data_IF_226042543746
#
_entry.id   IF_226042543746
#
_cell.length_a   1.000
_cell.length_b   1.000
_cell.length_c   1.000
_cell.angle_alpha   90.00
_cell.angle_beta   90.00
_cell.angle_gamma   90.00
#
_symmetry.space_group_name_H-M   'P 1'
#
loop_
_entity.id
_entity.type
_entity.pdbx_description
1 polymer ?
#
# COMPACT_ATOMS: atom_id res chain seq x y z
N UNK A 1 24.95 5.29 -2.20
CA UNK A 1 23.72 6.12 -2.20
C UNK A 1 24.28 7.28 -1.66
N UNK A 2 23.90 8.64 -2.48
CA UNK A 2 23.97 9.87 -2.19
C UNK A 2 22.85 10.37 -1.41
N UNK A 3 23.18 11.40 -0.51
CA UNK A 3 22.31 12.18 0.36
C UNK A 3 20.97 12.61 -0.73
N UNK A 4 21.16 12.97 -2.01
CA UNK A 4 20.35 13.63 -2.99
C UNK A 4 19.41 12.11 -2.95
N UNK A 5 20.10 10.93 -3.47
CA UNK A 5 19.28 9.73 -3.69
C UNK A 5 18.08 9.21 -2.68
N UNK A 6 18.93 9.50 -1.37
CA UNK A 6 17.39 9.20 -0.42
C UNK A 6 16.75 9.98 -0.18
N UNK A 7 16.86 11.04 -0.29
CA UNK A 7 15.79 12.30 -0.64
C UNK A 7 14.62 12.05 -1.70
N UNK A 8 15.23 11.52 -2.93
CA UNK A 8 14.19 11.28 -3.44
C UNK A 8 13.49 10.27 -3.83
N UNK A 9 14.15 9.23 -3.07
CA UNK A 9 13.52 7.81 -2.93
C UNK A 9 12.23 8.29 -1.42
N UNK A 10 12.80 9.29 -0.67
CA UNK A 10 11.80 9.77 0.11
C UNK A 10 10.53 10.17 -0.12
N UNK A 11 10.91 11.28 -0.95
CA UNK A 11 9.82 11.89 -1.44
C UNK A 11 8.86 10.92 -2.41
N UNK A 12 9.38 9.96 -3.10
CA UNK A 12 8.53 8.99 -4.21
C UNK A 12 7.64 8.24 -2.53
N UNK A 13 8.29 7.51 -1.92
CA UNK A 13 7.31 6.89 -0.71
C UNK A 13 6.37 8.07 -0.61
N UNK A 14 6.33 9.00 0.26
CA UNK A 14 5.57 10.19 0.39
C UNK A 14 4.59 10.55 -0.57
N UNK A 15 4.96 10.72 -1.59
CA UNK A 15 4.25 11.00 -2.58
C UNK A 15 3.38 9.65 -2.76
N UNK A 16 3.59 8.68 -2.85
CA UNK A 16 2.53 7.56 -3.54
C UNK A 16 1.79 6.56 -2.34
N UNK A 17 2.22 6.83 -0.85
CA UNK A 17 1.80 5.83 -0.15
C UNK A 17 1.71 7.14 1.28
N UNK A 18 1.99 8.70 1.32
CA UNK A 18 1.73 9.05 2.88
C UNK A 18 0.24 9.23 2.85
N UNK A 19 -0.90 9.40 1.98
CA UNK A 19 -2.37 9.73 2.52
C UNK A 19 -2.68 8.31 2.80
N UNK A 20 -2.07 7.40 2.95
CA UNK A 20 -2.64 6.16 3.44
C UNK A 20 -2.06 6.17 4.63
N UNK A 21 -0.61 6.29 4.79
CA UNK A 21 0.06 6.33 6.75
C UNK A 21 -1.01 7.45 7.10
N UNK A 22 -0.75 8.30 6.70
CA UNK A 22 -2.08 9.86 7.52
C UNK A 22 -3.16 9.09 7.65
N UNK A 23 -3.90 8.55 6.70
CA UNK A 23 -5.15 7.60 7.30
C UNK A 23 -5.52 6.47 7.92
N UNK A 24 -4.44 5.89 7.77
CA UNK A 24 -4.39 4.34 9.45
C UNK A 24 -3.95 5.37 10.39
N UNK A 25 -3.13 6.31 10.73
CA UNK A 25 -2.45 7.30 11.92
C UNK A 25 -3.59 7.79 12.54
N UNK A 26 -4.88 8.29 11.55
CA UNK A 26 -5.68 9.11 12.06
C UNK A 26 -7.21 8.23 12.49
N UNK A 27 -7.30 7.18 11.98
CA UNK A 27 -8.12 6.37 11.64
C UNK A 27 -8.42 4.98 12.42
N UNK A 28 -7.11 4.25 13.43
CA UNK A 28 -6.37 3.18 13.89
C UNK A 28 -6.79 2.24 13.14
N UNK A 29 -6.59 2.09 11.73
CA UNK A 29 -6.86 1.02 10.69
C UNK A 29 -5.76 0.67 10.33
N UNK A 30 -5.20 -0.34 9.12
CA UNK A 30 -4.85 -1.10 8.80
C UNK A 30 -4.33 -1.73 7.29
N UNK A 31 -5.08 -0.40 6.43
CA UNK A 31 -4.99 -0.36 5.26
C UNK A 31 -4.29 -0.29 4.51
N UNK A 32 -2.81 0.08 5.47
CA UNK A 32 -1.41 -0.06 4.22
C UNK A 32 -0.45 -1.24 4.37
N UNK A 33 -0.73 -2.13 5.23
CA UNK A 33 -0.34 -3.09 5.96
C UNK A 33 -1.51 -4.47 4.68
N UNK A 34 -2.73 -4.45 5.16
CA UNK A 34 -3.50 -5.07 4.15
C UNK A 34 -3.42 -4.94 2.27
N UNK A 35 -2.86 -3.95 2.00
CA UNK A 35 -2.22 -2.73 0.34
C UNK A 35 -0.97 -3.90 0.23
N UNK A 36 -0.27 -3.70 1.59
CA UNK A 36 1.19 -4.38 1.39
C UNK A 36 0.86 -6.25 1.12
N UNK A 37 0.32 -6.97 1.92
CA UNK A 37 0.29 -8.12 1.36
C UNK A 37 -0.53 -8.69 0.09
N UNK A 38 -1.45 -7.75 0.04
CA UNK A 38 -2.17 -7.90 -1.15
C UNK A 38 -1.09 -8.00 -2.77
N UNK A 39 -0.63 -6.88 -2.59
CA UNK A 39 0.35 -6.66 -3.60
C UNK A 39 1.48 -7.66 -3.55
N UNK A 40 2.42 -8.28 -2.70
CA UNK A 40 2.71 -8.97 -2.47
C UNK A 40 2.48 -10.72 -2.63
N UNK A 41 1.14 -10.72 -2.94
CA UNK A 41 0.58 -11.88 -3.15
C UNK A 41 -0.22 -11.97 -4.68
N UNK A 42 0.22 -11.18 -5.28
CA UNK A 42 -0.12 -11.31 -6.64
C UNK A 42 -1.62 -10.34 -6.92
N UNK A 43 -2.16 -9.65 -5.99
CA UNK A 43 -3.25 -9.11 -6.20
C UNK A 43 -4.33 -10.31 -5.33
N UNK A 44 -3.96 -11.03 -4.41
CA UNK A 44 -5.01 -12.00 -4.08
C UNK A 44 -5.72 -11.51 -2.78
N UNK A 45 -6.83 -11.07 -3.19
CA UNK A 45 -8.03 -11.00 -1.75
C UNK A 45 -8.31 -12.38 -0.85
N UNK A 46 -8.21 -13.15 -1.70
CA UNK A 46 -8.37 -14.12 -0.64
C UNK A 46 -6.93 -14.66 0.14
N UNK A 47 -6.12 -14.61 -0.36
CA UNK A 47 -4.85 -14.89 0.37
C UNK A 47 -5.02 -14.00 1.72
N UNK A 48 -4.96 -12.97 0.97
CA UNK A 48 -4.89 -11.63 1.88
C UNK A 48 -5.50 -11.72 3.21
N UNK A 49 -7.27 -11.70 2.50
CA UNK A 49 -8.27 -12.29 4.18
C UNK A 49 -7.88 -13.60 4.66
N UNK A 50 -7.14 -14.61 4.33
CA UNK A 50 -6.69 -15.69 4.96
C UNK A 50 -5.59 -15.11 5.97
N UNK A 51 -4.42 -14.60 5.86
CA UNK A 51 -3.41 -13.89 6.16
C UNK A 51 -3.71 -13.12 7.68
N UNK A 52 -4.84 -12.02 7.53
CA UNK A 52 -5.33 -11.16 8.34
C UNK A 52 -6.53 -11.71 9.08
N UNK A 53 -6.77 -13.50 8.75
CA UNK A 53 -7.63 -13.95 9.68
C UNK A 53 -8.80 -13.10 9.63
N UNK A 54 -9.36 -12.71 8.57
CA UNK A 54 -10.69 -12.04 8.15
C UNK A 54 -11.39 -12.17 6.94
N UNK A 55 -12.77 -12.35 6.84
CA UNK A 55 -13.12 -12.75 5.48
C UNK A 55 -12.92 -11.42 4.40
N UNK A 56 -13.23 -11.89 3.65
CA UNK A 56 -13.00 -11.24 2.38
C UNK A 56 -13.07 -10.26 1.73
N UNK A 57 -14.83 -9.48 2.53
CA UNK A 57 -15.79 -8.29 2.69
C UNK A 57 -14.81 -7.61 3.10
N UNK A 58 -14.46 -7.51 4.58
CA UNK A 58 -13.55 -6.98 5.03
C UNK A 58 -12.18 -6.30 5.09
N UNK A 59 -11.72 -7.27 3.45
CA UNK A 59 -10.02 -6.90 2.67
C UNK A 59 -11.01 -6.26 1.55
N UNK A 60 -11.79 -6.46 1.53
CA UNK A 60 -12.27 -5.45 -0.03
C UNK A 60 -13.46 -3.92 0.33
N UNK A 61 -13.77 -4.18 1.77
CA UNK A 61 -13.95 -2.55 1.90
C UNK A 61 -12.61 -1.85 2.07
N UNK A 62 -11.12 -2.93 3.00
CA UNK A 62 -10.02 -1.97 2.37
C UNK A 62 -9.51 -1.22 1.64
N UNK A 63 -9.34 -2.23 0.87
CA UNK A 63 -8.86 -2.45 -0.42
C UNK A 63 -9.39 -1.15 -0.96
N UNK A 64 -10.84 -1.23 -1.22
CA UNK A 64 -11.78 0.18 -1.78
C UNK A 64 -11.47 1.49 -1.31
N UNK A 65 -11.38 1.28 0.01
CA UNK A 65 -10.83 2.55 0.62
C UNK A 65 -9.26 3.18 0.23
N UNK A 66 -8.52 2.07 -0.01
CA UNK A 66 -6.86 2.41 -0.96
C UNK A 66 -7.54 2.94 -2.44
N UNK A 67 -8.20 2.55 -2.77
CA UNK A 67 -8.36 3.36 -4.43
C UNK A 67 -9.17 4.68 -3.96
N UNK A 68 -10.24 4.72 -3.14
CA UNK A 68 -10.81 5.43 -2.95
C UNK A 68 -9.89 6.96 -2.37
N UNK A 69 -9.37 6.50 -1.47
CA UNK A 69 -7.93 7.91 -1.24
C UNK A 69 -6.80 8.25 -1.88
N UNK A 70 -6.62 7.28 -2.55
CA UNK A 70 -5.37 7.40 -3.60
C UNK A 70 -5.74 7.96 -5.05
N UNK A 71 -7.07 7.77 -5.25
CA UNK A 71 -7.87 7.66 -6.56
C UNK A 71 -6.90 7.25 -7.73
N UNK A 72 -7.08 5.80 -6.96
CA UNK A 72 -5.81 4.99 -8.23
C UNK A 72 -6.99 3.66 -8.17
N UNK A 73 -6.89 3.14 -9.47
CA UNK A 73 -7.68 1.81 -9.71
C UNK A 73 -6.25 0.65 -9.61
N UNK A 74 -6.54 0.13 -8.33
CA UNK A 74 -5.00 -1.39 -7.68
C UNK A 74 -5.47 -2.34 -8.77
N UNK A 75 -6.86 -2.81 -9.08
CA UNK A 75 -7.02 -3.40 -10.49
C UNK A 75 -6.05 -3.68 -11.67
N UNK A 76 -5.92 -2.61 -11.84
CA UNK A 76 -4.10 -1.99 -13.06
C UNK A 76 -2.97 -2.75 -12.49
N UNK A 77 -2.37 -3.09 -13.50
CA UNK A 77 -0.99 -3.84 -13.10
C UNK A 77 0.09 -2.69 -13.23
N UNK A 78 -0.37 -1.49 -13.71
CA UNK A 78 0.84 -0.63 -13.77
C UNK A 78 0.55 0.41 -12.66
N UNK A 79 -0.06 0.69 -11.46
CA UNK A 79 -0.70 0.74 -10.31
C UNK A 79 -0.07 0.21 -9.60
N UNK A 80 -0.31 -1.34 -9.21
CA UNK A 80 0.09 -2.30 -8.78
C UNK A 80 1.96 -2.19 -8.11
N UNK A 81 2.59 -2.20 -9.61
CA UNK A 81 3.74 -2.04 -9.60
C UNK A 81 4.74 -0.79 -9.24
N UNK A 82 3.90 0.14 -9.11
CA UNK A 82 4.25 1.87 -8.76
C UNK A 82 4.00 1.50 -6.73
N UNK A 83 3.01 1.29 -6.85
CA UNK A 83 2.29 1.21 -5.12
C UNK A 83 4.15 0.07 -4.99
N UNK A 84 4.08 -1.17 -5.19
CA UNK A 84 4.49 -2.29 -4.94
C UNK A 84 6.28 -1.61 -5.01
N UNK A 85 6.58 -1.05 -5.85
CA UNK A 85 7.66 -0.06 -5.55
C UNK A 85 8.19 0.78 -4.14
N UNK A 86 6.98 1.73 -4.18
CA UNK A 86 6.54 2.44 -3.14
C UNK A 86 6.96 2.03 -1.53
N UNK A 87 6.73 0.93 -1.19
CA UNK A 87 6.69 -0.54 -0.44
C UNK A 87 8.37 -0.65 -0.38
N UNK A 88 9.27 -1.32 -1.89
CA UNK A 88 10.01 -1.39 -1.51
C UNK A 88 11.36 -0.23 -1.04
N UNK A 89 11.11 0.73 -1.41
CA UNK A 89 11.90 2.40 -1.57
C UNK A 89 11.53 2.27 -0.05
N UNK A 90 10.46 1.88 0.75
CA UNK A 90 10.22 2.27 2.00
C UNK A 90 11.42 1.26 2.57
N UNK A 91 10.93 0.06 2.48
CA UNK A 91 11.83 -1.31 3.36
C UNK A 91 13.01 -0.74 2.94
N UNK A 92 13.45 -0.08 1.96
CA UNK A 92 15.25 0.04 2.10
C UNK A 92 15.67 1.40 2.31
N UNK A 93 14.53 2.11 3.02
CA UNK A 93 15.13 3.49 4.06
C UNK A 93 14.89 3.27 5.51
N UNK A 94 13.97 2.22 5.82
CA UNK A 94 14.14 1.68 6.86
C UNK A 94 15.52 1.07 7.78
#
# INVERSE_FOLDING_TARGET
MSITDKEVFKDYYNDTLGELIEYDKNNDSNILEVLKYYLENNGSVQKTAEHFYVHRNSINYRLNKVQDILDMDISDLDNRIQLRLAFMVRDMLD
#
